data_IF_607087469118
#
_entry.id   IF_607087469118
#
_cell.length_a   1.000
_cell.length_b   1.000
_cell.length_c   1.000
_cell.angle_alpha   90.00
_cell.angle_beta   90.00
_cell.angle_gamma   90.00
#
_symmetry.space_group_name_H-M   'P 1'
#
loop_
_entity.id
_entity.type
_entity.pdbx_description
1 polymer ?
#
# COMPACT_ATOMS: atom_id res chain seq x y z
N UNK A 1 17.49 -0.91 1.37
CA UNK A 1 16.46 -1.71 2.49
C UNK A 1 15.78 -2.41 1.61
N UNK A 2 15.49 -3.84 2.36
CA UNK A 2 14.89 -4.90 1.78
C UNK A 2 13.29 -4.21 2.59
N UNK A 3 12.05 -5.04 2.32
CA UNK A 3 10.82 -5.41 2.92
C UNK A 3 10.92 -5.25 4.88
N UNK A 4 11.70 -6.46 5.18
CA UNK A 4 11.81 -7.04 6.25
C UNK A 4 12.38 -6.31 7.14
N UNK A 5 13.43 -5.45 6.90
CA UNK A 5 13.89 -4.59 8.01
C UNK A 5 13.24 -2.86 7.41
N UNK A 6 12.33 -3.13 6.69
CA UNK A 6 11.60 -1.54 6.28
C UNK A 6 10.46 -1.81 7.37
N UNK A 7 9.79 -3.18 7.42
CA UNK A 7 9.15 -3.40 8.11
C UNK A 7 9.34 -3.21 10.10
N UNK A 8 10.76 -3.55 10.42
CA UNK A 8 11.36 -3.32 11.81
C UNK A 8 11.72 -2.12 11.81
N UNK A 9 11.48 -1.37 11.04
CA UNK A 9 11.78 -0.04 11.22
C UNK A 9 10.64 0.36 11.26
N UNK A 10 9.35 0.30 10.65
CA UNK A 10 8.38 0.83 11.06
C UNK A 10 7.99 0.65 12.68
N UNK A 11 8.78 -0.08 13.26
CA UNK A 11 7.75 -0.19 15.03
C UNK A 11 8.43 1.47 15.92
N UNK A 12 10.05 1.72 15.10
CA UNK A 12 10.49 2.75 16.12
C UNK A 12 9.60 3.92 16.10
N UNK A 13 8.44 4.08 14.79
CA UNK A 13 7.65 5.41 14.90
C UNK A 13 6.43 4.94 14.60
N UNK A 14 5.67 3.91 15.45
CA UNK A 14 4.14 3.23 15.59
C UNK A 14 4.05 4.20 16.69
N UNK A 15 2.77 5.03 16.33
CA UNK A 15 1.95 5.34 17.71
C UNK A 15 0.52 5.23 17.85
N UNK A 16 -0.24 3.96 18.36
CA UNK A 16 -1.21 4.16 18.59
C UNK A 16 -1.35 3.04 19.63
N UNK A 17 -2.96 3.00 20.04
CA UNK A 17 -3.34 1.60 21.04
C UNK A 17 -3.50 0.67 20.23
N UNK A 18 -2.64 -0.55 20.92
CA UNK A 18 -2.87 -2.00 20.88
C UNK A 18 -3.95 -2.52 20.41
N UNK A 19 -5.23 -2.03 21.37
CA UNK A 19 -6.73 -2.34 21.13
C UNK A 19 -7.23 -1.74 20.19
N UNK A 20 -6.67 -0.96 19.17
CA UNK A 20 -7.15 -0.10 18.10
C UNK A 20 -6.69 0.04 17.27
N UNK A 21 -5.53 -1.07 16.65
CA UNK A 21 -4.78 -0.97 15.80
C UNK A 21 -5.09 -1.08 14.69
N UNK A 22 -6.50 -1.96 14.69
CA UNK A 22 -6.34 -2.77 13.01
C UNK A 22 -7.69 -1.13 12.94
N UNK A 23 -8.20 -0.73 13.33
CA UNK A 23 -8.73 0.82 12.71
C UNK A 23 -7.73 1.53 12.07
N UNK A 24 -6.75 2.38 13.38
CA UNK A 24 -6.06 2.99 13.49
C UNK A 24 -5.08 2.67 12.18
N UNK A 25 -4.83 1.53 11.72
CA UNK A 25 -4.07 1.40 10.57
C UNK A 25 -4.56 0.61 9.08
N UNK A 26 -5.96 0.40 9.02
CA UNK A 26 -6.59 0.30 8.24
C UNK A 26 -7.87 1.33 7.61
N UNK A 27 -7.59 2.62 8.25
CA UNK A 27 -8.50 3.62 7.69
C UNK A 27 -7.00 4.48 7.74
N UNK A 28 -6.02 4.81 8.19
CA UNK A 28 -4.62 5.45 7.78
C UNK A 28 -4.44 4.76 6.25
N UNK A 29 -4.24 3.18 6.20
CA UNK A 29 -3.99 2.77 4.59
C UNK A 29 -5.03 3.76 3.74
N UNK A 30 -6.25 3.66 4.11
CA UNK A 30 -7.09 3.81 3.20
C UNK A 30 -7.10 5.40 3.27
N UNK A 31 -6.85 6.39 3.67
CA UNK A 31 -6.40 7.83 3.79
C UNK A 31 -5.54 7.87 2.45
N UNK A 32 -4.33 7.61 2.90
CA UNK A 32 -2.83 7.36 2.58
C UNK A 32 -2.98 7.31 0.81
N UNK A 33 -3.80 6.24 0.12
CA UNK A 33 -4.18 6.14 -0.62
C UNK A 33 -5.14 7.12 -1.80
N UNK A 34 -6.43 7.82 -0.76
CA UNK A 34 -6.33 8.87 -1.07
C UNK A 34 -6.22 9.57 -1.25
N UNK A 35 -4.82 10.03 -0.66
CA UNK A 35 -3.60 11.17 -0.65
C UNK A 35 -2.86 10.75 -2.42
N UNK A 36 -2.49 9.63 -2.19
CA UNK A 36 -2.33 9.37 -3.78
C UNK A 36 -2.94 9.78 -4.88
N UNK A 37 -4.34 9.42 -5.06
CA UNK A 37 -5.19 9.80 -5.65
C UNK A 37 -5.51 11.39 -5.55
N UNK A 38 -4.97 12.33 -4.63
CA UNK A 38 -5.60 13.41 -4.60
C UNK A 38 -4.20 14.29 -5.35
N UNK A 39 -3.29 13.69 -5.08
CA UNK A 39 -1.66 14.32 -6.23
C UNK A 39 -1.96 14.28 -7.62
N UNK A 40 -2.61 12.63 -8.16
CA UNK A 40 -2.79 12.51 -9.29
C UNK A 40 -4.06 13.37 -9.66
N UNK A 41 -4.90 13.36 -8.89
CA UNK A 41 -6.33 14.64 -9.50
C UNK A 41 -5.45 16.01 -9.98
N UNK A 42 -4.81 16.85 -8.89
CA UNK A 42 -3.84 17.82 -9.04
C UNK A 42 -3.18 18.12 -10.73
N UNK A 43 -2.53 16.52 -10.89
CA UNK A 43 -1.53 16.58 -12.04
C UNK A 43 -2.57 16.78 -13.72
N UNK A 44 -3.42 15.79 -13.49
CA UNK A 44 -5.01 15.86 -14.41
C UNK A 44 -5.14 17.35 -14.71
N UNK A 45 -5.26 18.14 -13.40
CA UNK A 45 -5.70 18.99 -13.55
C UNK A 45 -4.87 20.65 -14.05
N UNK A 46 -3.57 20.32 -14.37
CA UNK A 46 -2.59 20.94 -14.71
C UNK A 46 -1.97 21.66 -13.52
N UNK A 47 -2.50 21.35 -12.26
CA UNK A 47 -1.93 22.47 -11.20
C UNK A 47 -0.64 22.03 -10.47
N UNK A 48 -0.03 20.51 -11.23
CA UNK A 48 1.40 20.25 -11.06
C UNK A 48 1.86 19.44 -12.33
N UNK A 49 2.78 19.87 -12.61
CA UNK A 49 3.74 18.73 -14.00
C UNK A 49 3.54 17.48 -13.05
N UNK A 50 4.84 16.78 -14.16
CA UNK A 50 4.67 15.25 -13.85
C UNK A 50 5.94 15.43 -13.06
N UNK A 51 6.80 15.92 -13.00
CA UNK A 51 8.00 15.87 -11.90
C UNK A 51 7.87 16.31 -10.37
N UNK A 52 6.76 17.20 -10.50
CA UNK A 52 6.26 17.87 -8.62
C UNK A 52 5.22 16.34 -8.65
N UNK A 53 4.82 15.97 -9.86
CA UNK A 53 3.97 15.16 -9.41
C UNK A 53 4.24 13.84 -8.46
N UNK A 54 5.46 13.29 -9.18
CA UNK A 54 6.28 12.09 -9.26
C UNK A 54 6.99 12.39 -7.63
N UNK A 55 7.91 13.34 -7.42
CA UNK A 55 8.11 13.63 -6.21
C UNK A 55 7.17 13.96 -4.67
N UNK A 56 6.13 14.41 -5.15
CA UNK A 56 4.64 14.24 -3.93
C UNK A 56 3.82 12.70 -4.24
N UNK A 57 3.68 12.02 -5.14
CA UNK A 57 3.77 10.52 -5.23
C UNK A 57 4.73 9.59 -3.71
N UNK A 58 6.03 10.33 -4.40
CA UNK A 58 6.95 9.66 -3.32
C UNK A 58 6.80 9.51 -2.37
N UNK A 59 6.05 10.37 -1.25
CA UNK A 59 5.72 10.74 -0.20
C UNK A 59 4.42 10.03 0.34
N UNK A 60 3.63 10.02 -0.79
CA UNK A 60 2.36 9.52 -0.29
C UNK A 60 2.17 7.63 -0.56
N UNK A 61 2.86 7.59 -1.67
CA UNK A 61 3.36 5.95 -1.76
C UNK A 61 4.14 5.06 -0.59
N UNK A 62 4.98 6.39 -0.08
CA UNK A 62 5.86 5.84 1.06
C UNK A 62 4.69 5.40 2.28
N UNK A 63 4.01 6.26 2.53
CA UNK A 63 3.15 6.16 3.74
C UNK A 63 2.00 5.34 3.26
N UNK A 64 1.30 5.15 2.33
CA UNK A 64 0.98 4.10 1.94
C UNK A 64 1.74 2.63 2.27
N UNK A 65 2.85 2.31 2.28
CA UNK A 65 3.61 1.52 2.03
C UNK A 65 4.20 1.03 4.10
N UNK A 66 3.97 2.30 4.04
CA UNK A 66 4.37 2.45 6.05
C UNK A 66 2.97 1.82 6.18
N UNK A 67 2.11 2.32 6.31
CA UNK A 67 0.95 1.35 6.45
C UNK A 67 0.69 0.18 6.40
N UNK A 68 0.62 -0.50 5.20
CA UNK A 68 0.66 -1.38 4.96
C UNK A 68 1.51 -2.42 5.94
N UNK A 69 3.02 -2.44 5.77
CA UNK A 69 3.88 -3.06 6.31
C UNK A 69 3.86 -2.77 7.76
N UNK A 70 3.16 -2.15 8.79
CA UNK A 70 3.41 -1.93 10.07
C UNK A 70 1.43 -2.77 9.82
N UNK A 71 0.85 -3.02 9.64
CA UNK A 71 -0.26 -3.71 9.39
C UNK A 71 0.06 -5.28 9.38
N UNK A 72 1.24 -5.53 8.47
CA UNK A 72 1.26 -6.62 8.24
C UNK A 72 2.31 -7.52 9.43
N UNK A 73 2.73 -6.36 10.17
CA UNK A 73 3.83 -6.61 11.14
C UNK A 73 2.82 -6.89 12.77
N UNK A 74 1.72 -6.25 12.20
CA UNK A 74 0.66 -6.08 14.01
C UNK A 74 0.22 -7.67 13.85
N UNK A 75 -0.25 -8.37 12.54
CA UNK A 75 -1.20 -9.59 12.23
C UNK A 75 0.13 -10.25 12.23
N UNK A 76 1.24 -10.26 11.99
CA UNK A 76 2.08 -11.54 12.17
C UNK A 76 2.34 -12.05 11.15
N UNK A 77 1.98 -11.47 10.00
CA UNK A 77 2.01 -11.66 8.29
C UNK A 77 3.71 -11.44 7.90
N UNK A 78 3.65 -12.35 7.36
CA UNK A 78 5.32 -12.03 6.88
C UNK A 78 4.79 -11.31 5.34
N UNK A 79 5.41 -9.73 5.12
CA UNK A 79 5.09 -9.25 3.54
C UNK A 79 5.71 -9.96 2.27
N UNK A 80 6.94 -10.68 2.70
CA UNK A 80 7.45 -11.53 1.22
C UNK A 80 6.01 -12.49 1.12
N UNK A 81 5.91 -13.52 1.70
CA UNK A 81 4.28 -14.01 2.00
C UNK A 81 3.29 -13.73 0.81
N UNK A 82 2.65 -12.36 1.83
CA UNK A 82 1.66 -11.69 1.10
C UNK A 82 2.05 -11.15 -0.23
N UNK A 83 3.16 -10.82 -1.04
CA UNK A 83 3.77 -10.08 -2.08
C UNK A 83 3.47 -11.63 -2.96
N UNK A 84 4.14 -12.69 -2.49
CA UNK A 84 4.10 -14.18 -3.12
C UNK A 84 2.64 -14.50 -3.34
N UNK A 85 1.69 -14.33 -2.73
CA UNK A 85 0.62 -14.98 -3.03
C UNK A 85 0.17 -14.08 -4.12
N UNK A 86 0.38 -13.08 -3.80
CA UNK A 86 -0.83 -12.00 -4.72
C UNK A 86 0.25 -12.31 -6.53
N UNK A 87 1.03 -12.14 -6.39
CA UNK A 87 2.08 -12.02 -7.61
C UNK A 87 1.83 -14.17 -8.68
N UNK A 88 1.66 -14.64 -7.40
CA UNK A 88 1.01 -15.98 -7.93
C UNK A 88 0.22 -16.26 -8.62
N UNK A 89 -0.69 -15.85 -7.97
CA UNK A 89 -2.38 -15.39 -8.40
C UNK A 89 -2.57 -14.43 -9.29
N UNK A 90 -1.77 -13.81 -9.70
CA UNK A 90 -1.89 -13.14 -10.89
C UNK A 90 -1.16 -12.96 -12.06
N UNK A 91 -0.38 -13.93 -12.09
CA UNK A 91 0.36 -14.65 -13.05
C UNK A 91 -0.19 -16.02 -13.21
N UNK A 92 -1.12 -16.98 -12.77
CA UNK A 92 -2.27 -17.65 -12.72
C UNK A 92 -3.20 -17.03 -13.62
N UNK A 93 -3.83 -15.75 -13.07
CA UNK A 93 -4.90 -15.33 -13.90
C UNK A 93 -4.12 -15.11 -15.53
N UNK A 94 -3.03 -14.57 -15.59
CA UNK A 94 -2.31 -14.06 -17.00
C UNK A 94 -2.24 -15.39 -17.73
N UNK A 95 -2.30 -16.70 -17.44
CA UNK A 95 -2.09 -17.56 -18.27
C UNK A 95 -3.30 -18.09 -18.89
N UNK A 96 -4.34 -17.78 -17.99
CA UNK A 96 -5.79 -18.21 -17.54
C UNK A 96 -6.50 -17.46 -18.61
N UNK A 97 -5.81 -16.66 -19.03
CA UNK A 97 -6.61 -15.39 -19.92
C UNK A 97 -7.78 -14.23 -19.17
N UNK A 98 -7.46 -14.57 -17.70
CA UNK A 98 -8.50 -14.39 -16.68
C UNK A 98 -8.33 -12.67 -15.82
N UNK A 99 -7.36 -12.02 -16.34
CA UNK A 99 -6.66 -11.08 -15.93
C UNK A 99 -7.63 -9.60 -16.13
N UNK A 100 -9.07 -9.97 -16.85
CA UNK A 100 -10.48 -9.01 -16.87
C UNK A 100 -11.04 -10.10 -16.53
N UNK A 101 -11.48 -9.70 -15.11
CA UNK A 101 -12.68 -10.43 -14.26
C UNK A 101 -13.34 -9.36 -13.47
N UNK A 102 -15.04 -9.37 -13.59
CA UNK A 102 -15.54 -8.48 -12.75
C UNK A 102 -15.80 -8.59 -11.30
N UNK A 103 -14.77 -8.19 -10.78
CA UNK A 103 -14.63 -7.71 -9.12
C UNK A 103 -15.23 -9.24 -8.43
N UNK A 104 -15.90 -10.05 -8.69
CA UNK A 104 -16.76 -10.59 -7.23
C UNK A 104 -16.41 -12.00 -6.92
N UNK A 105 -16.01 -12.80 -8.08
CA UNK A 105 -15.21 -14.42 -7.14
C UNK A 105 -13.63 -14.49 -7.72
N UNK A 106 -13.14 -14.32 -6.60
CA UNK A 106 -11.84 -14.64 -6.38
C UNK A 106 -11.40 -15.51 -5.58
#
# INVERSE_FOLDING_TARGET
MDIKEYQLLTRKTAIYSQETFLEYLTLGLASEAGEVSGVVKKYIRKDYDLELAKDKLIKELGDVIWYWARLCDELGLNPEEVMEKNINKLLDRQINNTLQGDGDDR
#
